data_IF_143231450510
#
_entry.id   IF_143231450510
#
_cell.length_a   1.000
_cell.length_b   1.000
_cell.length_c   1.000
_cell.angle_alpha   90.00
_cell.angle_beta   90.00
_cell.angle_gamma   90.00
#
_symmetry.space_group_name_H-M   'P 1'
#
loop_
_entity.id
_entity.type
_entity.pdbx_description
1 polymer ?
#
# COMPACT_ATOMS: atom_id res chain seq x y z
N UNK A 1 -2.52 -0.99 -19.33
CA UNK A 1 -3.19 0.71 -19.69
C UNK A 1 -2.73 1.62 -18.02
N UNK A 2 -2.19 2.24 -18.85
CA UNK A 2 -1.81 3.59 -17.74
C UNK A 2 -2.72 3.79 -16.43
N UNK A 3 -2.40 3.47 -15.50
CA UNK A 3 -3.61 4.01 -14.10
C UNK A 3 -2.55 5.28 -13.47
N UNK A 4 -3.58 6.23 -13.33
CA UNK A 4 -3.12 7.29 -12.15
C UNK A 4 -3.23 7.05 -10.91
N UNK A 5 -2.09 6.62 -9.81
CA UNK A 5 -1.94 6.52 -8.42
C UNK A 5 -1.45 8.22 -8.03
N UNK A 6 -2.06 7.97 -6.49
CA UNK A 6 -1.86 8.44 -5.41
C UNK A 6 -0.54 8.02 -4.67
N UNK A 7 0.42 8.92 -4.60
CA UNK A 7 1.60 8.40 -3.40
C UNK A 7 1.37 9.55 -2.42
N UNK A 8 1.37 9.57 -1.27
CA UNK A 8 2.02 10.32 0.15
C UNK A 8 3.81 10.70 0.20
N UNK A 9 3.79 11.53 0.12
CA UNK A 9 5.65 11.95 0.29
C UNK A 9 6.05 11.54 1.32
N UNK A 10 7.25 11.14 1.02
CA UNK A 10 8.23 10.37 2.25
C UNK A 10 8.70 11.89 2.42
N UNK A 11 8.57 11.39 4.41
CA UNK A 11 9.79 12.47 5.65
C UNK A 11 8.80 14.14 5.55
N UNK A 12 7.62 13.96 4.53
CA UNK A 12 6.94 15.28 5.52
C UNK A 12 6.69 14.99 6.66
N UNK A 13 6.19 15.94 7.31
CA UNK A 13 5.14 16.43 8.37
C UNK A 13 3.35 15.05 7.47
N UNK A 14 3.17 13.89 8.58
CA UNK A 14 1.92 13.73 7.64
C UNK A 14 1.31 13.68 6.47
N UNK A 15 1.81 13.08 5.53
CA UNK A 15 0.93 13.43 4.37
C UNK A 15 0.76 14.85 3.72
N UNK A 16 2.59 14.95 3.70
CA UNK A 16 2.52 15.92 2.55
C UNK A 16 2.31 16.15 1.56
N UNK A 17 1.30 16.62 0.79
CA UNK A 17 0.45 16.50 0.10
C UNK A 17 0.79 15.70 -0.83
N UNK A 18 -0.34 14.25 -1.06
CA UNK A 18 0.33 13.68 -2.02
C UNK A 18 0.51 13.94 -3.20
N UNK A 19 1.23 13.22 -3.96
CA UNK A 19 1.52 13.21 -5.31
C UNK A 19 1.42 12.34 -6.68
N UNK A 20 0.26 12.65 -7.94
CA UNK A 20 0.28 11.77 -8.75
C UNK A 20 1.15 11.20 -9.89
N UNK A 21 1.28 9.86 -10.17
CA UNK A 21 2.01 9.25 -11.40
C UNK A 21 0.68 8.66 -11.37
N UNK A 22 1.69 8.12 -13.66
CA UNK A 22 0.65 7.31 -14.40
C UNK A 22 1.46 6.39 -14.54
N UNK A 23 1.19 5.37 -14.56
CA UNK A 23 1.81 4.01 -14.30
C UNK A 23 0.97 2.68 -14.97
N UNK A 24 1.78 1.71 -15.92
CA UNK A 24 1.18 0.63 -16.62
C UNK A 24 1.16 -0.33 -15.41
N UNK A 25 2.54 -0.60 -14.55
CA UNK A 25 2.93 -1.69 -13.52
C UNK A 25 3.18 -0.69 -12.41
N UNK A 26 2.51 -0.96 -11.45
CA UNK A 26 2.94 -0.43 -9.69
C UNK A 26 2.39 -1.12 -8.55
N UNK A 27 3.17 -0.70 -7.75
CA UNK A 27 2.80 -1.35 -6.40
C UNK A 27 1.25 -0.32 -5.87
N UNK A 28 0.50 -1.55 -5.37
CA UNK A 28 -1.03 -1.34 -4.61
C UNK A 28 -0.45 -0.32 -3.25
N UNK A 29 -0.96 0.92 -3.26
CA UNK A 29 -0.79 1.29 -1.48
C UNK A 29 -2.12 0.35 -0.78
N UNK A 30 -1.11 0.92 0.81
CA UNK A 30 -2.13 0.38 2.13
C UNK A 30 -3.44 0.68 2.14
N UNK A 31 -3.87 1.55 1.40
CA UNK A 31 -5.09 2.35 1.51
C UNK A 31 -5.83 1.50 0.44
N UNK A 32 -5.23 1.04 -0.48
CA UNK A 32 -6.05 0.34 -1.52
C UNK A 32 -6.70 -1.41 -1.55
N UNK A 33 -5.92 -1.53 -0.57
CA UNK A 33 -5.81 -3.07 0.14
C UNK A 33 -6.94 -3.02 1.26
N UNK A 34 -6.00 -1.79 2.01
CA UNK A 34 -7.20 -1.71 3.53
C UNK A 34 -8.13 -0.91 3.90
N UNK A 35 -8.46 0.00 2.90
CA UNK A 35 -9.41 1.06 3.09
C UNK A 35 -8.20 2.19 4.08
N UNK A 36 -9.43 3.33 4.27
CA UNK A 36 -9.04 4.71 5.42
C UNK A 36 -7.34 4.45 5.99
N UNK A 37 -6.55 3.94 5.48
CA UNK A 37 -5.20 4.16 6.48
C UNK A 37 -4.60 5.06 5.93
N UNK A 38 -4.28 5.71 4.98
CA UNK A 38 -4.25 7.20 4.51
C UNK A 38 -4.58 8.18 3.36
N UNK A 39 -3.75 8.97 2.77
CA UNK A 39 -4.63 9.19 1.20
C UNK A 39 -4.01 9.41 -0.09
N UNK A 40 -3.24 7.83 -0.02
CA UNK A 40 -2.81 7.64 -1.21
C UNK A 40 -3.61 6.16 -2.42
N UNK A 41 -5.27 6.36 -2.10
CA UNK A 41 -6.17 5.87 -2.99
C UNK A 41 -7.63 5.90 -2.41
N UNK A 42 -8.33 4.85 -2.53
CA UNK A 42 -9.39 4.38 -2.04
C UNK A 42 -9.44 2.25 -2.46
N UNK A 43 -9.58 1.83 -1.18
CA UNK A 43 -9.86 0.48 -0.66
C UNK A 43 -10.34 0.12 -2.68
N UNK A 44 -9.51 -0.70 -2.83
CA UNK A 44 -10.33 -1.72 -4.26
C UNK A 44 -11.44 -2.80 -4.19
N UNK A 45 -12.94 -2.47 -4.60
CA UNK A 45 -14.27 -3.61 -4.14
C UNK A 45 -13.55 -5.12 -3.88
N UNK A 46 -12.59 -5.10 -4.95
CA UNK A 46 -12.57 -6.58 -4.71
C UNK A 46 -11.79 -7.04 -2.97
N UNK A 47 -11.56 -6.15 -2.51
CA UNK A 47 -10.98 -6.47 -1.07
C UNK A 47 -11.73 -5.33 0.18
N UNK A 48 -12.93 -4.31 -0.32
CA UNK A 48 -13.81 -4.48 0.45
C UNK A 48 -15.07 -5.04 0.89
N UNK A 49 -15.12 -5.80 -0.43
CA UNK A 49 -16.28 -6.66 -0.35
C UNK A 49 -16.26 -8.07 0.60
N UNK A 50 -14.68 -8.36 0.63
CA UNK A 50 -14.37 -9.69 1.38
C UNK A 50 -13.69 -9.09 3.03
N UNK A 51 -14.45 -7.48 3.20
CA UNK A 51 -14.21 -7.36 4.55
C UNK A 51 -13.03 -7.02 4.90
N UNK A 52 -11.59 -6.94 3.84
CA UNK A 52 -10.40 -6.43 4.29
C UNK A 52 -10.12 -5.08 5.22
N UNK A 53 -9.80 -5.38 6.46
CA UNK A 53 -8.97 -3.88 7.34
C UNK A 53 -7.51 -4.28 7.64
N UNK A 54 -6.78 -3.13 8.28
CA UNK A 54 -5.94 -3.16 8.79
C UNK A 54 -5.50 -4.50 9.50
N UNK A 55 -5.92 -5.00 9.81
CA UNK A 55 -6.44 -6.23 11.28
C UNK A 55 -6.52 -7.13 10.71
N UNK A 56 -7.41 -7.28 9.89
CA UNK A 56 -8.08 -8.30 9.35
C UNK A 56 -8.09 -8.83 7.84
N UNK A 57 -7.54 -9.73 7.31
CA UNK A 57 -6.93 -10.32 5.96
C UNK A 57 -6.88 -11.68 5.82
N UNK A 58 -7.90 -12.35 5.56
CA UNK A 58 -7.44 -13.68 5.81
C UNK A 58 -7.54 -14.21 4.37
N UNK A 59 -7.69 -13.20 3.13
CA UNK A 59 -7.41 -14.05 1.93
C UNK A 59 -5.91 -13.67 1.61
N UNK A 60 -5.16 -13.07 2.54
CA UNK A 60 -3.72 -13.09 2.25
C UNK A 60 -2.94 -14.10 1.61
N UNK A 61 -1.84 -13.88 0.71
CA UNK A 61 -0.79 -14.72 0.14
C UNK A 61 -0.10 -15.48 0.64
N UNK A 62 0.17 -15.20 1.71
CA UNK A 62 1.53 -16.11 2.47
C UNK A 62 2.86 -15.69 2.46
N UNK A 63 2.60 -14.06 2.04
CA UNK A 63 3.95 -13.58 1.81
C UNK A 63 4.09 -11.95 2.07
N UNK A 64 5.06 -11.84 2.59
CA UNK A 64 5.00 -10.43 2.81
C UNK A 64 5.54 -9.80 1.57
N UNK A 65 5.22 -8.53 1.62
CA UNK A 65 5.27 -8.02 0.27
C UNK A 65 4.54 -6.29 -0.22
N UNK A 66 5.69 -5.72 0.07
CA UNK A 66 5.75 -4.06 0.26
C UNK A 66 4.66 -3.68 -0.61
N UNK A 67 3.90 -2.52 -0.36
CA UNK A 67 2.63 -1.50 -0.55
C UNK A 67 3.70 -0.06 -1.03
N UNK A 68 3.23 0.79 -2.17
CA UNK A 68 3.48 1.52 -2.25
C UNK A 68 3.65 2.60 -1.31
N UNK A 69 2.88 2.36 -0.10
CA UNK A 69 2.31 3.57 0.64
C UNK A 69 3.82 3.65 1.97
N UNK A 70 3.85 4.83 2.03
CA UNK A 70 5.08 5.54 3.51
C UNK A 70 4.28 5.31 4.43
N UNK A 71 5.44 5.28 5.81
CA UNK A 71 4.79 5.45 6.73
C UNK A 71 4.79 6.59 7.59
N UNK A 72 3.72 7.11 7.42
CA UNK A 72 3.52 8.53 8.62
C UNK A 72 4.46 8.73 9.32
N UNK A 73 5.27 9.76 9.09
CA UNK A 73 6.30 10.67 10.02
C UNK A 73 7.36 9.90 9.82
N UNK A 74 7.88 8.77 8.87
CA UNK A 74 8.87 7.80 8.60
C UNK A 74 9.23 8.66 7.31
N UNK A 75 10.80 8.90 7.32
CA UNK A 75 11.62 8.75 5.90
C UNK A 75 12.11 7.55 5.45
N UNK A 76 11.87 6.60 5.91
CA UNK A 76 12.67 5.41 6.11
C UNK A 76 12.08 4.00 6.20
N UNK A 77 10.47 4.23 6.39
CA UNK A 77 9.98 2.99 6.34
C UNK A 77 8.26 3.36 5.36
N UNK A 78 7.81 1.81 4.63
CA UNK A 78 7.22 1.85 4.39
C UNK A 78 6.35 0.71 4.88
N UNK A 79 4.39 0.91 4.30
CA UNK A 79 3.96 -0.21 4.74
C UNK A 79 3.97 -1.66 3.94
N UNK A 80 3.95 -2.38 4.64
CA UNK A 80 3.56 -4.14 3.46
C UNK A 80 2.75 -4.79 4.35
N UNK A 81 2.11 -5.69 3.40
CA UNK A 81 1.14 -6.88 3.40
C UNK A 81 1.98 -7.58 4.25
N UNK A 82 1.80 -8.19 5.39
CA UNK A 82 2.25 -9.27 6.09
C UNK A 82 1.64 -10.23 5.87
N UNK A 83 2.46 -11.63 6.00
CA UNK A 83 2.14 -12.83 5.04
C UNK A 83 1.21 -13.22 5.66
N UNK A 84 0.53 -13.13 7.11
CA UNK A 84 -0.87 -13.28 7.61
C UNK A 84 -1.98 -12.29 6.89
N UNK A 85 -1.38 -11.14 6.39
CA UNK A 85 -2.31 -10.86 5.98
C UNK A 85 -2.51 -9.16 6.85
N UNK A 86 -2.09 -8.68 8.28
CA UNK A 86 -2.04 -7.73 8.72
C UNK A 86 -1.07 -6.79 8.16
N UNK A 87 -1.58 -5.34 8.21
CA UNK A 87 -0.61 -4.23 8.00
C UNK A 87 0.51 -3.86 8.61
N UNK A 88 1.31 -3.71 8.33
CA UNK A 88 2.64 -3.44 9.18
C UNK A 88 3.29 -2.37 8.38
N UNK A 89 4.58 -1.91 9.27
CA UNK A 89 5.37 -1.23 8.82
C UNK A 89 6.71 -1.34 8.99
N UNK A 90 8.01 -1.55 8.19
CA UNK A 90 9.12 -1.57 8.44
C UNK A 90 9.99 -0.60 7.29
N UNK A 91 11.31 -0.76 7.67
CA UNK A 91 12.50 0.20 7.22
C UNK A 91 12.57 -0.47 5.50
N UNK A 92 12.94 0.60 4.68
CA UNK A 92 12.95 0.42 3.38
C UNK A 92 14.17 -0.50 2.79
N UNK A 93 15.00 -0.72 4.01
CA UNK A 93 16.24 -1.98 3.59
C UNK A 93 16.16 -2.95 4.20
N UNK A 94 15.08 -3.85 4.03
CA UNK A 94 14.19 -5.32 4.71
C UNK A 94 14.00 -5.56 3.32
N UNK A 95 13.92 -6.51 3.63
CA UNK A 95 13.55 -7.80 1.82
C UNK A 95 11.98 -8.32 2.08
N UNK A 96 11.40 -7.88 1.26
CA UNK A 96 9.70 -8.31 1.05
C UNK A 96 10.04 -9.01 -0.38
N UNK A 97 8.79 -9.43 -0.49
CA UNK A 97 8.49 -9.74 -1.95
C UNK A 97 7.78 -8.10 -2.98
N UNK A 98 7.63 -8.22 -3.85
CA UNK A 98 6.95 -7.25 -4.66
C UNK A 98 5.83 -7.93 -5.44
N UNK A 99 4.99 -7.09 -5.16
CA UNK A 99 3.57 -7.81 -6.13
C UNK A 99 2.75 -6.93 -6.64
N UNK A 100 3.23 -6.97 -8.18
CA UNK A 100 3.06 -5.99 -9.02
C UNK A 100 1.12 -5.78 -9.64
N UNK A 101 0.90 -4.85 -9.98
CA UNK A 101 -0.05 -4.29 -9.93
C UNK A 101 -0.66 -4.07 -11.47
N UNK A 102 -1.54 -4.45 -12.41
CA UNK A 102 -2.06 -3.38 -13.59
C UNK A 102 -3.11 -3.71 -14.09
N UNK A 103 -3.43 -2.47 -14.73
CA UNK A 103 -4.96 -2.69 -15.55
C UNK A 103 -4.50 -3.00 -16.79
N UNK A 104 -5.74 -3.89 -17.40
CA UNK A 104 -6.16 -4.14 -18.49
C UNK A 104 -6.82 -3.15 -19.59
#
# INVERSE_FOLDING_TARGET
KPVTKTTDNVGGNWGGAPSATTDKVFLLSATEVYGDMQSDGIQYECYKSKGVTGSNYSGASGYSHWTRSVRPRSSTSFHYVQSGGICYSYSATDSFYVLPAFCF
#
